data_IF_748147142120
#
_entry.id   IF_748147142120
#
_cell.length_a   1.000
_cell.length_b   1.000
_cell.length_c   1.000
_cell.angle_alpha   90.00
_cell.angle_beta   90.00
_cell.angle_gamma   90.00
#
_symmetry.space_group_name_H-M   'P 1'
#
loop_
_entity.id
_entity.type
_entity.pdbx_description
1 polymer ?
#
# COMPACT_ATOMS: atom_id res chain seq x y z
N UNK A 1 -5.02 -23.93 -39.64
CA UNK A 1 -4.93 -23.83 -38.26
C UNK A 1 -4.16 -23.06 -37.42
N UNK A 2 -2.75 -22.33 -38.42
CA UNK A 2 -2.42 -21.62 -37.81
C UNK A 2 -2.30 -20.28 -37.06
N UNK A 3 -3.14 -19.68 -38.37
CA UNK A 3 -3.65 -18.40 -38.09
C UNK A 3 -4.38 -17.74 -36.47
N UNK A 4 -5.31 -19.35 -36.24
CA UNK A 4 -6.18 -18.44 -34.70
C UNK A 4 -5.54 -18.52 -33.52
N UNK A 5 -4.01 -19.17 -33.50
CA UNK A 5 -2.99 -18.59 -32.32
C UNK A 5 -2.53 -17.72 -31.95
N UNK A 6 -2.10 -17.06 -33.50
CA UNK A 6 -1.25 -15.99 -33.76
C UNK A 6 -1.66 -14.70 -32.98
N UNK A 7 -2.97 -14.77 -33.47
CA UNK A 7 -4.36 -13.48 -32.88
C UNK A 7 -4.40 -13.26 -31.74
N UNK A 8 -4.46 -14.73 -31.01
CA UNK A 8 -4.62 -14.63 -29.21
C UNK A 8 -3.80 -14.21 -28.53
N UNK A 9 -2.25 -14.32 -29.31
CA UNK A 9 -1.47 -13.50 -28.56
C UNK A 9 -1.05 -12.13 -28.48
N UNK A 10 -1.46 -11.69 -29.30
CA UNK A 10 -1.53 -10.14 -29.75
C UNK A 10 -2.54 -9.29 -28.78
N UNK A 11 -3.20 -10.34 -28.64
CA UNK A 11 -4.85 -9.22 -27.73
C UNK A 11 -4.09 -9.47 -26.08
N UNK A 12 -3.44 -10.31 -25.70
CA UNK A 12 -2.99 -10.64 -24.38
C UNK A 12 -1.92 -9.40 -24.01
N UNK A 13 -0.72 -8.89 -25.42
CA UNK A 13 0.21 -8.10 -25.24
C UNK A 13 -0.53 -6.50 -25.35
N UNK A 14 -1.56 -6.40 -25.88
CA UNK A 14 -2.18 -5.14 -25.79
C UNK A 14 -3.25 -4.78 -24.80
N UNK A 15 -3.59 -5.49 -23.87
CA UNK A 15 -4.34 -5.58 -22.85
C UNK A 15 -3.07 -5.04 -21.75
N UNK A 16 -2.04 -5.84 -21.83
CA UNK A 16 -0.79 -5.57 -20.40
C UNK A 16 -0.29 -4.29 -21.12
N UNK A 17 -0.27 -3.92 -21.80
CA UNK A 17 0.40 -2.55 -22.08
C UNK A 17 -0.88 -1.05 -22.51
N UNK A 18 -1.71 -1.68 -22.13
CA UNK A 18 -2.57 -0.86 -22.21
C UNK A 18 -3.55 -0.42 -20.39
N UNK A 19 -3.15 -2.00 -19.63
CA UNK A 19 -3.24 -1.59 -18.41
C UNK A 19 -1.73 -1.01 -18.20
N UNK A 20 -0.55 -1.05 -18.08
CA UNK A 20 0.16 -0.19 -17.65
C UNK A 20 0.35 1.38 -17.77
N UNK A 21 0.00 1.26 -19.35
CA UNK A 21 -0.56 2.92 -19.94
C UNK A 21 -1.62 3.76 -19.42
N UNK A 22 -2.27 2.97 -18.79
CA UNK A 22 -3.89 3.46 -18.09
C UNK A 22 -2.94 3.87 -16.71
N UNK A 23 -2.35 2.65 -15.83
CA UNK A 23 -1.44 2.48 -14.76
C UNK A 23 -0.95 3.89 -14.71
N UNK A 24 0.22 4.00 -15.86
CA UNK A 24 0.80 5.12 -15.47
C UNK A 24 0.20 6.54 -15.54
N UNK A 25 -0.71 6.58 -16.89
CA UNK A 25 -1.72 7.94 -16.78
C UNK A 25 -2.27 8.20 -15.38
N UNK A 26 -2.83 7.06 -14.76
CA UNK A 26 -3.82 6.91 -13.51
C UNK A 26 -2.73 7.83 -12.79
N UNK A 27 -1.08 7.27 -12.61
CA UNK A 27 -0.49 7.82 -11.40
C UNK A 27 0.03 9.38 -11.78
N UNK A 28 -0.46 9.96 -12.94
CA UNK A 28 0.14 10.66 -13.62
C UNK A 28 -0.97 12.27 -12.97
N UNK A 29 -2.28 12.03 -12.28
CA UNK A 29 -3.30 13.04 -12.43
C UNK A 29 -3.17 13.55 -11.36
N UNK A 30 -2.48 12.74 -10.04
CA UNK A 30 -2.53 13.26 -8.95
C UNK A 30 -1.47 14.23 -8.65
N UNK A 31 -1.63 15.88 -8.28
CA UNK A 31 -0.29 16.29 -7.83
C UNK A 31 0.25 16.25 -7.00
N UNK A 32 0.20 15.08 -6.37
CA UNK A 32 1.22 14.73 -5.20
C UNK A 32 1.45 13.27 -5.11
N UNK A 33 2.86 12.75 -5.52
CA UNK A 33 3.24 11.59 -5.94
C UNK A 33 2.88 10.40 -5.01
N UNK A 34 1.77 9.96 -4.78
CA UNK A 34 0.91 9.33 -3.63
C UNK A 34 2.27 7.73 -3.72
N UNK A 35 2.97 7.42 -4.86
CA UNK A 35 3.80 6.87 -4.46
C UNK A 35 5.46 6.52 -3.79
N UNK A 36 5.62 8.31 -3.71
CA UNK A 36 6.20 8.46 -2.67
C UNK A 36 6.33 8.91 -1.36
N UNK A 37 4.82 8.77 -1.34
CA UNK A 37 3.89 9.04 0.00
C UNK A 37 4.16 7.50 0.80
N UNK A 38 3.82 6.70 -0.08
CA UNK A 38 3.96 5.04 0.45
C UNK A 38 5.22 5.00 0.67
N UNK A 39 5.89 4.86 0.06
CA UNK A 39 7.69 4.78 0.70
C UNK A 39 7.80 5.44 1.72
N UNK A 40 7.43 6.65 1.53
CA UNK A 40 7.92 7.52 2.36
C UNK A 40 7.06 6.66 4.38
N UNK A 41 5.63 6.68 4.10
CA UNK A 41 4.82 6.04 5.07
C UNK A 41 5.64 4.75 5.74
N UNK A 42 6.39 3.72 4.99
CA UNK A 42 6.96 2.68 5.15
C UNK A 42 8.33 3.25 6.24
N UNK A 43 8.79 4.47 5.27
CA UNK A 43 10.67 4.38 5.93
C UNK A 43 10.63 5.76 7.34
N UNK A 44 9.75 6.51 6.62
CA UNK A 44 9.97 7.79 7.20
C UNK A 44 8.93 8.41 7.71
N UNK A 45 8.22 8.36 8.93
CA UNK A 45 6.66 8.85 9.84
C UNK A 45 6.68 10.01 9.58
N UNK A 46 7.59 11.17 10.11
CA UNK A 46 7.65 12.34 9.89
C UNK A 46 7.45 12.98 8.72
N UNK A 47 8.09 12.25 7.46
CA UNK A 47 8.23 13.04 5.82
C UNK A 47 6.68 12.65 5.37
N UNK A 48 6.29 11.50 5.59
CA UNK A 48 4.76 11.56 5.45
C UNK A 48 3.60 12.43 5.96
N UNK A 49 3.69 12.53 7.90
CA UNK A 49 3.21 13.17 8.27
C UNK A 49 3.42 14.81 7.95
N UNK A 50 4.16 15.66 7.21
CA UNK A 50 3.90 16.81 7.04
C UNK A 50 3.71 16.77 5.18
N UNK A 51 3.74 15.26 4.74
CA UNK A 51 3.00 15.36 3.23
C UNK A 51 1.91 15.54 3.73
N UNK A 52 1.28 14.86 4.26
CA UNK A 52 -0.51 14.42 4.80
C UNK A 52 -0.86 15.72 5.33
N UNK A 53 0.07 16.10 6.17
CA UNK A 53 -1.01 18.02 6.74
C UNK A 53 -0.92 18.89 5.43
N UNK A 54 0.13 18.81 4.66
CA UNK A 54 0.31 20.08 3.04
C UNK A 54 -1.07 19.24 2.39
N UNK A 55 -1.44 18.49 2.53
CA UNK A 55 -2.35 18.08 1.32
C UNK A 55 -3.81 18.08 1.56
N UNK A 56 -3.83 18.09 3.33
CA UNK A 56 -5.24 17.96 3.88
C UNK A 56 -5.33 19.66 4.02
N UNK A 57 -4.41 20.52 4.21
CA UNK A 57 -4.35 21.68 4.40
C UNK A 57 -4.65 22.34 2.89
N UNK A 58 -4.12 22.32 1.93
CA UNK A 58 -4.76 22.72 0.23
C UNK A 58 -5.99 22.17 0.33
N UNK A 59 -7.13 21.17 0.36
CA UNK A 59 -8.05 20.66 0.56
C UNK A 59 -9.47 21.27 1.27
N UNK A 60 -9.03 22.10 2.60
CA UNK A 60 -9.53 23.16 3.14
C UNK A 60 -9.21 24.35 3.45
N UNK A 61 -8.52 25.63 2.25
CA UNK A 61 -8.02 26.59 2.90
C UNK A 61 -8.30 27.69 3.91
N UNK A 62 -7.37 28.00 4.49
CA UNK A 62 -7.69 28.93 5.50
C UNK A 62 -9.15 30.22 5.04
N UNK A 63 -10.36 29.71 5.43
CA UNK A 63 -11.31 30.94 5.60
C UNK A 63 -10.94 32.52 4.55
N UNK A 64 -10.95 32.30 3.32
CA UNK A 64 -10.76 33.22 2.21
C UNK A 64 -10.96 34.70 3.16
N UNK A 65 -10.11 35.57 3.18
CA UNK A 65 -10.87 36.54 3.75
C UNK A 65 -10.02 36.93 5.05
N UNK A 66 -9.17 36.52 5.86
CA UNK A 66 -9.07 37.40 6.60
C UNK A 66 -8.04 38.76 6.57
N UNK A 67 -8.37 39.51 6.27
CA UNK A 67 -7.63 40.92 6.87
C UNK A 67 -7.78 40.85 8.37
N UNK A 68 -6.51 41.43 8.69
CA UNK A 68 -5.49 41.28 9.73
C UNK A 68 -6.37 41.52 11.22
N UNK A 69 -7.49 41.51 11.50
CA UNK A 69 -7.81 42.34 12.87
C UNK A 69 -8.74 41.10 14.17
N UNK A 70 -8.83 39.68 13.41
CA UNK A 70 -9.70 39.06 14.17
C UNK A 70 -8.61 37.77 15.20
N UNK A 71 -8.22 38.37 16.08
CA UNK A 71 -7.40 37.13 17.01
C UNK A 71 -8.05 36.02 17.37
N UNK A 72 -9.25 36.23 17.76
CA UNK A 72 -10.58 35.26 17.86
C UNK A 72 -10.49 34.59 16.67
N UNK A 73 -10.42 34.95 15.57
CA UNK A 73 -10.23 33.96 14.53
C UNK A 73 -9.24 33.18 14.33
N UNK A 74 -7.91 33.81 14.33
CA UNK A 74 -6.71 33.16 14.56
C UNK A 74 -6.57 31.90 15.36
N UNK A 75 -6.80 32.61 16.51
CA UNK A 75 -7.11 31.18 17.80
C UNK A 75 -7.92 29.78 17.53
N UNK A 76 -9.41 30.47 16.72
CA UNK A 76 -10.31 29.34 16.32
C UNK A 76 -9.74 28.46 15.32
N UNK A 77 -8.97 28.86 14.41
CA UNK A 77 -8.54 28.34 13.41
C UNK A 77 -6.95 27.46 13.46
N UNK A 78 -6.14 27.77 14.82
CA UNK A 78 -5.58 27.51 15.38
C UNK A 78 -5.96 26.39 15.91
N UNK A 79 -6.87 26.01 17.39
CA UNK A 79 -7.35 25.30 17.74
C UNK A 79 -7.96 24.18 16.83
N UNK A 80 -8.97 24.24 15.61
CA UNK A 80 -9.37 23.59 14.70
C UNK A 80 -7.89 22.59 13.86
N UNK A 81 -6.74 23.74 13.95
CA UNK A 81 -5.66 23.05 12.64
C UNK A 81 -4.97 22.00 14.11
N UNK A 82 -4.96 22.42 14.68
CA UNK A 82 -4.72 21.40 16.44
C UNK A 82 -5.33 20.05 16.45
N UNK A 83 -6.58 19.90 16.72
CA UNK A 83 -7.70 19.20 16.71
C UNK A 83 -7.53 17.84 15.64
N UNK A 84 -7.29 18.43 14.14
CA UNK A 84 -7.36 17.78 13.50
C UNK A 84 -5.80 17.22 13.06
N UNK A 85 -5.06 17.64 13.44
CA UNK A 85 -3.44 17.48 13.29
C UNK A 85 -3.74 16.34 14.44
N UNK A 86 -3.82 16.27 15.35
CA UNK A 86 -4.15 14.62 16.73
C UNK A 86 -5.25 13.78 15.60
N UNK A 87 -6.05 13.80 14.90
CA UNK A 87 -6.66 13.25 14.53
C UNK A 87 -5.89 12.34 13.19
N UNK A 88 -5.59 13.12 12.57
CA UNK A 88 -4.51 12.66 11.56
C UNK A 88 -3.60 11.74 11.83
N UNK A 89 -2.63 12.34 13.33
CA UNK A 89 -1.66 11.50 13.64
C UNK A 89 -2.36 10.10 14.01
N UNK A 90 -3.91 10.06 14.66
CA UNK A 90 -4.20 8.99 15.07
C UNK A 90 -5.03 8.07 14.05
N UNK A 91 -5.28 8.47 13.14
CA UNK A 91 -5.21 7.66 11.66
C UNK A 91 -4.39 7.43 11.30
N UNK A 92 -2.78 7.73 11.36
CA UNK A 92 -1.68 7.14 10.49
C UNK A 92 -1.50 6.42 11.40
N UNK A 93 -1.17 6.56 12.89
CA UNK A 93 -0.91 5.27 13.93
C UNK A 93 -1.74 4.32 13.34
N UNK A 94 -2.99 3.91 13.49
CA UNK A 94 -3.67 3.22 12.65
C UNK A 94 -3.51 2.26 11.47
N UNK A 95 -3.36 3.50 10.76
CA UNK A 95 -2.74 2.55 9.57
C UNK A 95 -1.44 1.48 9.39
N UNK A 96 -0.75 2.51 10.33
CA UNK A 96 1.02 1.69 10.80
C UNK A 96 1.02 0.65 11.60
N UNK A 97 0.00 0.76 12.51
CA UNK A 97 0.11 -0.29 13.29
C UNK A 97 -1.37 -1.57 12.57
N UNK A 98 -1.92 -1.67 11.41
CA UNK A 98 -2.40 -1.87 11.19
C UNK A 98 -1.74 -2.90 9.71
N UNK A 99 -0.89 -2.19 9.16
CA UNK A 99 0.14 -2.97 8.29
C UNK A 99 1.18 -3.58 8.93
N UNK A 100 2.14 -2.68 9.94
CA UNK A 100 2.87 -4.18 10.81
C UNK A 100 2.18 -5.19 11.51
N UNK A 101 0.91 -5.07 12.12
CA UNK A 101 -0.40 -6.29 12.61
C UNK A 101 0.00 -7.29 11.39
N UNK A 102 -0.50 -7.04 10.64
CA UNK A 102 -0.82 -7.82 9.45
C UNK A 102 0.50 -8.52 9.25
N UNK A 103 1.71 -7.70 9.60
CA UNK A 103 3.18 -8.37 8.75
C UNK A 103 3.39 -9.65 10.03
N UNK A 104 3.28 -9.38 11.42
CA UNK A 104 3.62 -9.70 12.13
C UNK A 104 2.48 -11.61 12.68
N UNK A 105 1.33 -11.40 12.15
CA UNK A 105 0.59 -11.97 12.03
C UNK A 105 1.05 -13.31 10.91
N UNK A 106 1.86 -12.66 9.55
CA UNK A 106 1.18 -13.83 8.40
C UNK A 106 3.18 -14.19 8.72
N UNK A 107 4.47 -13.56 9.92
CA UNK A 107 5.40 -14.32 10.43
C UNK A 107 4.81 -15.57 10.83
N UNK A 108 3.61 -15.23 11.80
CA UNK A 108 3.08 -16.19 13.04
C UNK A 108 2.47 -17.41 12.28
N UNK A 109 1.86 -17.07 11.25
CA UNK A 109 1.67 -18.05 10.61
C UNK A 109 2.26 -19.04 9.70
N UNK A 110 3.59 -18.38 8.78
CA UNK A 110 4.51 -19.17 8.21
C UNK A 110 5.40 -19.52 9.50
N UNK A 111 5.58 -19.72 10.48
CA UNK A 111 6.20 -20.64 11.46
C UNK A 111 5.43 -21.65 12.04
N UNK A 112 4.13 -21.53 11.84
CA UNK A 112 3.10 -22.25 12.39
C UNK A 112 3.20 -23.14 11.39
N UNK A 113 2.99 -23.28 9.97
CA UNK A 113 3.24 -23.97 8.80
C UNK A 113 4.33 -24.55 8.97
N UNK A 114 5.51 -24.14 9.32
CA UNK A 114 7.03 -24.78 9.21
C UNK A 114 7.15 -25.56 10.02
N UNK A 115 6.86 -25.51 11.10
CA UNK A 115 6.89 -26.55 12.32
C UNK A 115 5.62 -27.55 11.68
N UNK A 116 4.70 -27.38 11.54
CA UNK A 116 3.65 -28.59 10.55
C UNK A 116 4.67 -29.19 9.65
N UNK A 117 5.12 -28.70 9.12
CA UNK A 117 6.13 -29.45 7.91
C UNK A 117 7.08 -30.04 8.49
N UNK A 118 7.74 -29.90 9.63
CA UNK A 118 8.77 -30.34 10.65
C UNK A 118 7.97 -31.54 11.16
N UNK A 119 7.00 -31.53 11.67
CA UNK A 119 6.50 -32.81 12.16
C UNK A 119 5.65 -33.91 11.45
N UNK A 120 5.65 -33.22 10.11
CA UNK A 120 4.97 -34.46 9.12
C UNK A 120 6.15 -34.88 8.72
N UNK A 121 7.48 -34.80 8.52
CA UNK A 121 8.74 -35.39 8.24
C UNK A 121 8.47 -34.96 6.83
N UNK A 122 8.02 -33.77 6.22
CA UNK A 122 8.29 -33.45 4.65
C UNK A 122 9.38 -32.86 4.64
N UNK A 123 10.12 -32.19 5.79
CA UNK A 123 11.17 -31.35 4.94
C UNK A 123 12.50 -32.55 4.99
N UNK A 124 12.93 -33.05 4.16
CA UNK A 124 14.27 -33.32 3.32
C UNK A 124 15.50 -32.30 4.08
N UNK A 125 16.49 -32.65 4.45
CA UNK A 125 17.39 -32.71 5.17
C UNK A 125 18.63 -32.52 3.93
N UNK A 126 18.27 -33.19 3.11
CA UNK A 126 19.10 -32.86 1.69
C UNK A 126 18.62 -31.74 0.88
N UNK A 127 18.81 -30.35 1.80
CA UNK A 127 18.02 -28.97 0.89
C UNK A 127 18.93 -28.16 0.39
N UNK A 128 19.42 -28.40 -1.01
CA UNK A 128 19.26 -28.15 -1.85
C UNK A 128 18.13 -26.67 -2.00
N UNK A 129 18.68 -25.81 -1.95
CA UNK A 129 18.12 -24.23 -1.95
C UNK A 129 18.10 -24.21 -3.45
N UNK A 130 16.19 -24.54 -3.24
CA UNK A 130 15.72 -23.91 -4.88
C UNK A 130 15.37 -22.85 -4.86
N UNK A 131 15.86 -22.26 -5.70
CA UNK A 131 15.67 -20.77 -5.36
C UNK A 131 14.59 -20.21 -6.18
N UNK A 132 13.85 -21.24 -7.19
CA UNK A 132 12.38 -21.34 -7.70
C UNK A 132 11.61 -21.28 -6.63
N UNK A 133 11.55 -21.99 -5.54
CA UNK A 133 10.99 -22.34 -4.33
C UNK A 133 10.80 -20.77 -3.25
N UNK A 134 11.99 -20.50 -3.21
CA UNK A 134 12.52 -19.28 -2.61
C UNK A 134 11.25 -18.29 -2.88
N UNK A 135 11.61 -17.81 -4.56
CA UNK A 135 10.58 -16.99 -4.89
C UNK A 135 9.31 -16.71 -4.98
N UNK A 136 8.59 -18.38 -5.14
CA UNK A 136 7.42 -18.56 -5.56
C UNK A 136 7.06 -17.94 -3.33
N UNK A 137 7.55 -18.57 -2.72
CA UNK A 137 7.36 -17.87 -1.11
C UNK A 137 7.59 -16.88 -0.96
N UNK A 138 8.46 -15.95 -1.36
CA UNK A 138 8.50 -14.50 -1.33
C UNK A 138 7.39 -13.48 -1.57
N UNK A 139 6.85 -14.36 -3.20
CA UNK A 139 6.01 -13.95 -3.81
C UNK A 139 4.31 -13.95 -3.14
N UNK A 140 4.44 -15.12 -2.48
CA UNK A 140 2.90 -15.64 -2.04
C UNK A 140 3.16 -14.80 -0.87
N UNK A 141 4.42 -14.33 0.30
CA UNK A 141 4.29 -13.78 1.75
C UNK A 141 4.23 -12.21 1.18
N UNK A 142 4.21 -11.65 0.39
CA UNK A 142 3.99 -10.35 -0.18
C UNK A 142 2.81 -10.11 -0.55
N UNK A 143 2.04 -10.53 -1.39
CA UNK A 143 0.85 -10.87 -1.87
C UNK A 143 -0.11 -11.10 -0.76
N UNK A 144 0.19 -11.87 0.07
CA UNK A 144 -0.81 -12.49 1.44
C UNK A 144 -0.68 -11.07 2.32
N UNK A 145 0.54 -10.39 2.76
CA UNK A 145 0.75 -9.63 3.87
C UNK A 145 -0.38 -8.04 2.67
N UNK A 146 0.12 -7.91 1.71
CA UNK A 146 -0.69 -6.81 1.03
C UNK A 146 -2.11 -7.19 1.51
N UNK A 147 -2.83 -8.58 1.01
CA UNK A 147 -3.84 -9.05 1.11
C UNK A 147 -4.37 -8.70 2.48
N UNK A 148 -3.80 -9.25 3.45
CA UNK A 148 -4.02 -9.63 4.97
C UNK A 148 -3.98 -7.92 5.53
N UNK A 149 -3.44 -6.70 5.01
CA UNK A 149 -3.31 -5.36 5.17
C UNK A 149 -4.70 -5.07 4.78
N UNK A 150 -5.03 -5.03 3.31
CA UNK A 150 -6.14 -4.60 2.78
C UNK A 150 -7.60 -4.88 3.86
N UNK A 151 -7.46 -6.47 3.97
CA UNK A 151 -8.65 -7.12 4.93
C UNK A 151 -8.64 -6.28 5.98
N UNK A 152 -7.78 -5.26 6.67
CA UNK A 152 -7.94 -4.80 7.89
C UNK A 152 -8.82 -4.08 8.04
N UNK A 153 -9.15 -3.24 9.22
CA UNK A 153 -10.02 -2.34 9.25
C UNK A 153 -9.93 -0.96 8.49
N UNK A 154 -10.50 -0.53 7.41
CA UNK A 154 -10.38 0.38 6.70
C UNK A 154 -10.46 1.72 7.44
N UNK A 155 -9.35 2.60 7.42
CA UNK A 155 -10.13 4.09 7.75
C UNK A 155 -10.94 4.37 6.47
N UNK A 156 -12.09 4.70 6.68
CA UNK A 156 -13.29 4.85 6.04
C UNK A 156 -14.03 6.28 6.95
N UNK A 157 -13.37 7.11 6.49
CA UNK A 157 -14.39 8.95 6.79
C UNK A 157 -15.19 8.70 5.67
N UNK A 158 -16.21 8.95 6.37
CA UNK A 158 -17.36 9.72 5.31
C UNK A 158 -17.09 10.09 4.31
N UNK A 159 -15.66 10.77 3.85
CA UNK A 159 -15.31 11.68 2.74
C UNK A 159 -14.83 10.84 1.66
N UNK A 160 -13.86 9.61 1.93
CA UNK A 160 -13.02 9.16 1.17
C UNK A 160 -11.72 10.08 0.64
N UNK A 161 -11.41 11.49 1.29
CA UNK A 161 -10.29 11.95 0.53
C UNK A 161 -9.23 12.49 0.91
N UNK A 162 -9.39 12.19 2.73
CA UNK A 162 -7.93 12.02 3.40
C UNK A 162 -7.02 11.56 3.04
N UNK A 163 -5.74 12.28 3.34
CA UNK A 163 -4.66 11.72 2.58
C UNK A 163 -4.42 10.32 3.05
N UNK A 164 -4.38 9.72 4.01
CA UNK A 164 -4.38 8.41 4.46
C UNK A 164 -5.30 7.11 3.61
N UNK A 165 -6.61 7.39 3.80
CA UNK A 165 -7.48 6.82 2.57
C UNK A 165 -6.64 6.39 1.34
N UNK A 166 -6.34 7.64 0.66
CA UNK A 166 -5.97 7.59 -0.78
C UNK A 166 -4.40 6.77 -0.80
N UNK A 167 -3.56 6.31 0.08
CA UNK A 167 -2.72 5.95 0.64
C UNK A 167 -2.71 4.78 0.96
N UNK A 168 -3.39 4.14 1.37
CA UNK A 168 -3.60 2.69 1.51
C UNK A 168 -4.03 2.06 0.39
N UNK A 169 -4.40 1.78 -0.67
CA UNK A 169 -4.80 1.44 -1.48
C UNK A 169 -3.51 1.24 -2.74
N UNK A 170 -2.93 2.33 -2.32
CA UNK A 170 -1.56 2.14 -2.85
C UNK A 170 0.00 1.15 -2.19
N UNK A 171 -0.10 1.47 -0.55
CA UNK A 171 0.67 0.35 -0.07
C UNK A 171 0.43 -1.09 -0.55
N UNK A 172 -1.09 -1.45 -0.80
CA UNK A 172 -1.22 -2.91 -0.77
C UNK A 172 -0.85 -3.06 -2.20
N UNK A 173 -1.04 -2.23 -3.58
CA UNK A 173 -0.31 -2.18 -4.62
C UNK A 173 1.08 -2.33 -4.68
N UNK A 174 1.64 -1.35 -3.94
CA UNK A 174 3.45 -1.78 -3.62
C UNK A 174 3.82 -3.43 -2.91
N UNK A 175 2.53 -4.23 -2.27
CA UNK A 175 3.18 -5.09 -1.57
C UNK A 175 2.67 -6.47 -2.85
N UNK A 176 1.19 -5.92 -3.04
CA UNK A 176 0.45 -7.07 -4.11
C UNK A 176 1.61 -7.69 -5.49
N UNK A 177 1.58 -6.21 -6.21
CA UNK A 177 2.33 -6.60 -7.48
C UNK A 177 3.39 -7.00 -7.44
N UNK A 178 4.55 -6.72 -6.94
CA UNK A 178 5.79 -7.76 -6.69
C UNK A 178 5.59 -8.85 -6.23
N UNK A 179 4.70 -8.73 -5.36
CA UNK A 179 4.46 -10.10 -4.52
C UNK A 179 3.93 -11.40 -6.00
N UNK A 180 2.96 -11.18 -6.85
CA UNK A 180 2.52 -11.47 -7.78
C UNK A 180 3.38 -12.40 -9.10
N UNK A 181 4.23 -10.85 -8.85
CA UNK A 181 5.45 -11.34 -9.94
C UNK A 181 6.11 -12.13 -9.23
N UNK A 182 6.81 -11.60 -8.65
CA UNK A 182 7.88 -13.27 -7.90
C UNK A 182 7.51 -14.63 -7.40
N UNK A 183 5.76 -14.31 -7.48
CA UNK A 183 5.51 -15.86 -7.15
C UNK A 183 5.51 -16.13 -8.65
N UNK A 184 4.45 -15.85 -9.52
CA UNK A 184 4.71 -15.99 -11.01
C UNK A 184 6.32 -16.61 -11.53
N UNK A 185 7.16 -15.45 -11.08
CA UNK A 185 8.50 -16.28 -11.58
C UNK A 185 8.96 -17.17 -11.42
N UNK A 186 8.72 -17.48 -9.86
CA UNK A 186 9.37 -18.38 -8.84
C UNK A 186 8.52 -20.04 -9.53
N UNK A 187 7.35 -19.76 -9.93
CA UNK A 187 6.47 -21.00 -10.62
C UNK A 187 7.23 -21.08 -12.28
N UNK A 188 7.21 -19.70 -13.05
CA UNK A 188 7.49 -19.99 -14.56
C UNK A 188 9.28 -20.25 -14.72
N UNK A 189 10.27 -20.23 -13.76
CA UNK A 189 11.59 -20.83 -14.08
C UNK A 189 12.19 -21.86 -12.89
#
# INVERSE_FOLDING_TARGET
MVANVLCRRYVSFDIVINLYIWWVNWMKKEEINIWWAGLKFIFCKNKYYELALQHDMKLDPPVSGINETDEEKKAKYNRKCAAYSEQLTKSIEKIRNGFWGSFKILIYITVIVMLFCFFSGSINYNLSVDFNKVLSFFGTFLASWGTLMALGEGIQTYGGQTFPEKTHPVLFKILFIPGVVLMLLGIAI
#
